data_IF_536342494294
#
_entry.id   IF_536342494294
#
_cell.length_a   1.000
_cell.length_b   1.000
_cell.length_c   1.000
_cell.angle_alpha   90.00
_cell.angle_beta   90.00
_cell.angle_gamma   90.00
#
_symmetry.space_group_name_H-M   'P 1'
#
loop_
_entity.id
_entity.type
_entity.pdbx_description
1 polymer ?
#
# COMPACT_ATOMS: atom_id res chain seq x y z
N UNK A 1 42.05 43.68 64.68
CA UNK A 1 41.45 44.64 63.61
C UNK A 1 41.15 43.84 62.34
N UNK A 2 40.37 43.08 62.08
CA UNK A 2 39.41 42.92 60.44
C UNK A 2 38.08 43.02 61.02
N UNK A 3 37.17 43.56 60.31
CA UNK A 3 35.81 44.16 60.11
C UNK A 3 34.95 42.77 59.31
N UNK A 4 33.68 42.40 59.87
CA UNK A 4 33.16 41.84 59.80
C UNK A 4 32.18 42.33 58.58
N UNK A 5 32.32 41.66 57.15
CA UNK A 5 31.40 42.31 56.17
C UNK A 5 29.78 41.97 55.77
N UNK A 6 28.87 42.86 55.70
CA UNK A 6 27.47 42.18 55.46
C UNK A 6 27.62 41.53 54.23
N UNK A 7 26.71 40.37 53.87
CA UNK A 7 26.32 39.74 53.06
C UNK A 7 24.67 40.15 52.81
N UNK A 8 24.98 41.00 50.96
CA UNK A 8 23.54 40.73 50.59
C UNK A 8 22.89 39.95 50.14
N UNK A 9 21.79 39.71 50.05
CA UNK A 9 20.69 38.72 49.13
C UNK A 9 20.81 39.06 47.79
N UNK A 10 21.00 38.26 46.94
CA UNK A 10 20.68 38.68 45.25
C UNK A 10 19.52 37.45 45.41
N UNK A 11 18.27 38.09 44.82
CA UNK A 11 17.27 36.73 44.07
C UNK A 11 17.47 36.58 42.97
N UNK A 12 17.60 34.89 43.11
CA UNK A 12 17.61 34.10 41.86
C UNK A 12 16.56 33.79 41.74
N UNK A 13 15.72 34.54 40.22
CA UNK A 13 14.47 34.02 39.70
C UNK A 13 14.48 33.08 39.23
N UNK A 14 13.82 32.11 39.11
CA UNK A 14 13.35 30.76 38.94
C UNK A 14 12.43 30.82 37.65
N UNK A 15 13.40 30.51 36.32
CA UNK A 15 12.50 30.34 34.88
C UNK A 15 12.22 28.55 35.23
N UNK A 16 11.07 28.76 34.65
CA UNK A 16 9.97 27.15 35.13
C UNK A 16 10.35 26.69 33.51
N UNK A 17 12.08 25.36 34.30
CA UNK A 17 11.93 24.69 32.93
C UNK A 17 11.19 23.62 33.00
N UNK A 18 10.13 23.45 31.63
CA UNK A 18 9.22 22.45 31.09
C UNK A 18 9.92 20.70 31.20
N UNK A 19 9.41 20.46 32.38
CA UNK A 19 9.51 18.66 31.98
C UNK A 19 8.77 18.11 31.19
N UNK A 20 9.93 17.38 30.37
CA UNK A 20 9.33 16.81 29.26
C UNK A 20 9.80 15.55 30.24
N UNK A 21 8.12 14.61 30.15
CA UNK A 21 8.02 13.48 30.64
C UNK A 21 8.19 12.53 29.77
N UNK A 22 9.06 11.83 29.44
CA UNK A 22 9.45 10.53 28.56
C UNK A 22 8.77 9.67 29.15
N UNK A 23 7.75 9.56 28.42
CA UNK A 23 7.00 8.00 28.83
C UNK A 23 7.97 6.74 28.37
N UNK A 24 8.50 6.36 29.23
CA UNK A 24 9.35 4.95 29.30
C UNK A 24 7.92 3.72 29.06
N UNK A 25 8.18 2.88 27.45
CA UNK A 25 7.31 2.17 26.93
C UNK A 25 7.74 1.13 27.69
N UNK A 26 7.10 0.18 28.89
CA UNK A 26 7.01 -0.27 29.41
C UNK A 26 6.99 -1.81 28.84
N UNK A 27 8.23 -2.49 28.17
CA UNK A 27 8.15 -3.89 27.76
C UNK A 27 7.42 -4.35 27.95
N UNK A 28 5.69 -5.62 27.64
CA UNK A 28 5.34 -6.43 28.23
C UNK A 28 6.00 -7.23 27.87
N UNK A 29 6.37 -8.28 28.95
CA UNK A 29 6.54 -9.76 28.98
C UNK A 29 5.74 -10.71 28.85
N UNK A 30 5.49 -11.57 28.47
CA UNK A 30 4.97 -12.46 28.40
C UNK A 30 4.77 -13.81 29.65
N UNK A 31 3.54 -14.55 29.74
CA UNK A 31 3.86 -15.31 30.65
C UNK A 31 5.23 -16.55 31.14
N UNK A 32 5.71 -16.86 30.16
CA UNK A 32 7.28 -17.06 29.98
C UNK A 32 8.38 -16.29 30.11
N UNK A 33 8.23 -15.34 30.47
CA UNK A 33 9.41 -14.27 30.63
C UNK A 33 10.64 -13.85 29.32
N UNK A 34 9.92 -14.44 28.41
CA UNK A 34 10.27 -13.57 26.99
C UNK A 34 9.90 -12.72 26.37
N UNK A 35 10.66 -11.87 26.33
CA UNK A 35 10.24 -10.28 25.70
C UNK A 35 9.28 -10.71 24.47
N UNK A 36 7.37 -10.19 24.69
CA UNK A 36 6.75 -10.57 23.52
C UNK A 36 7.02 -9.78 22.47
N UNK A 37 7.01 -10.58 21.03
CA UNK A 37 7.49 -10.71 19.63
C UNK A 37 6.31 -9.47 19.54
N UNK A 38 6.18 -8.36 20.20
CA UNK A 38 5.01 -7.17 19.78
C UNK A 38 5.43 -6.44 18.93
N UNK A 39 6.30 -6.81 17.34
CA UNK A 39 6.91 -6.27 16.72
C UNK A 39 7.52 -7.17 15.83
N UNK A 40 6.76 -8.47 15.56
CA UNK A 40 6.87 -8.79 14.11
C UNK A 40 6.05 -8.79 13.50
N UNK A 41 6.08 -7.39 12.98
CA UNK A 41 5.47 -6.96 11.68
C UNK A 41 5.19 -8.25 10.70
N UNK A 42 4.17 -8.75 10.30
CA UNK A 42 4.31 -9.87 8.96
C UNK A 42 4.88 -9.38 7.64
N UNK A 43 5.06 -8.17 7.93
CA UNK A 43 5.55 -7.90 6.55
C UNK A 43 6.80 -8.46 6.41
N UNK A 44 7.40 -8.03 7.77
CA UNK A 44 9.46 -8.29 8.07
C UNK A 44 9.16 -10.15 7.99
N UNK A 45 8.45 -10.48 8.35
CA UNK A 45 8.15 -12.16 8.31
C UNK A 45 8.16 -13.04 7.07
N UNK A 46 7.05 -11.78 6.06
CA UNK A 46 6.73 -12.49 5.12
C UNK A 46 7.97 -12.01 3.84
N UNK A 47 8.69 -11.32 4.22
CA UNK A 47 9.78 -10.69 2.95
C UNK A 47 10.91 -11.84 3.45
N UNK A 48 11.03 -12.39 4.91
CA UNK A 48 12.06 -12.81 5.45
C UNK A 48 11.80 -14.36 4.63
N UNK A 49 10.35 -15.06 5.16
CA UNK A 49 10.08 -15.95 4.00
C UNK A 49 10.65 -16.35 3.00
N UNK A 50 10.48 -15.48 2.15
CA UNK A 50 10.84 -15.36 0.59
C UNK A 50 11.91 -14.95 0.35
N UNK A 51 13.03 -14.42 1.29
CA UNK A 51 14.31 -14.48 0.90
C UNK A 51 15.36 -15.37 1.71
N UNK A 52 15.95 -14.98 2.75
CA UNK A 52 17.05 -15.87 3.87
C UNK A 52 15.90 -16.51 4.23
N UNK A 53 15.13 -16.96 4.68
CA UNK A 53 14.57 -18.61 4.99
C UNK A 53 14.87 -19.45 4.13
N UNK A 54 14.81 -19.14 2.55
CA UNK A 54 14.80 -20.22 1.89
C UNK A 54 16.02 -20.96 1.58
N UNK A 55 16.89 -20.59 2.28
CA UNK A 55 18.41 -20.58 2.37
C UNK A 55 18.50 -21.44 3.81
N UNK A 56 18.09 -20.50 4.64
CA UNK A 56 18.41 -20.93 6.48
C UNK A 56 17.53 -22.18 6.65
N UNK A 57 16.33 -22.42 6.11
CA UNK A 57 15.35 -23.40 6.16
C UNK A 57 15.46 -24.61 5.76
N UNK A 58 16.54 -24.42 4.30
CA UNK A 58 17.03 -26.26 3.63
C UNK A 58 18.11 -25.92 4.28
N UNK A 59 19.35 -25.01 4.21
CA UNK A 59 20.80 -25.93 4.44
C UNK A 59 21.27 -25.80 6.03
N UNK A 60 20.90 -24.69 6.58
CA UNK A 60 20.98 -24.19 8.37
C UNK A 60 20.25 -25.37 9.19
N UNK A 61 19.06 -26.17 8.49
CA UNK A 61 17.46 -26.65 9.60
C UNK A 61 18.33 -27.56 10.24
N UNK A 62 19.28 -28.71 10.04
CA UNK A 62 19.75 -29.71 10.32
C UNK A 62 20.67 -28.96 11.96
N UNK A 63 21.07 -27.76 12.25
CA UNK A 63 21.86 -26.81 13.15
C UNK A 63 21.01 -26.25 13.72
N UNK A 64 20.13 -25.34 12.92
CA UNK A 64 19.55 -24.24 13.66
C UNK A 64 18.17 -24.85 13.69
N UNK A 65 17.34 -25.54 13.59
CA UNK A 65 15.89 -26.13 13.86
C UNK A 65 15.78 -25.69 15.82
N UNK A 66 14.90 -26.06 15.71
CA UNK A 66 14.34 -25.78 17.53
C UNK A 66 14.99 -27.03 18.46
N UNK A 67 15.68 -26.78 19.04
CA UNK A 67 16.42 -27.90 19.91
C UNK A 67 18.35 -28.05 19.32
N UNK A 68 18.10 -27.76 18.05
CA UNK A 68 19.42 -27.72 17.83
C UNK A 68 20.67 -26.14 18.71
N UNK A 69 21.89 -26.00 17.69
CA UNK A 69 22.27 -24.22 18.07
C UNK A 69 21.65 -23.29 17.76
N UNK A 70 21.59 -22.26 19.07
CA UNK A 70 21.21 -20.91 19.01
C UNK A 70 21.70 -19.99 17.68
N UNK A 71 21.49 -19.23 17.31
CA UNK A 71 19.79 -18.62 16.78
C UNK A 71 18.93 -20.24 16.28
N UNK A 72 17.83 -20.12 16.72
CA UNK A 72 16.39 -20.95 15.89
C UNK A 72 16.52 -20.59 14.47
N UNK A 73 17.77 -19.83 13.35
CA UNK A 73 17.04 -19.26 12.28
C UNK A 73 16.42 -19.93 11.45
N UNK A 74 16.57 -21.27 11.47
CA UNK A 74 15.80 -22.51 10.54
C UNK A 74 14.87 -23.24 11.67
N UNK A 75 13.63 -22.38 12.09
CA UNK A 75 12.79 -23.19 13.42
C UNK A 75 12.09 -22.97 11.83
N UNK A 76 10.53 -24.34 12.20
CA UNK A 76 10.03 -24.88 11.35
C UNK A 76 9.06 -23.98 11.29
N UNK A 77 8.70 -23.05 13.03
CA UNK A 77 8.18 -21.82 13.11
C UNK A 77 8.58 -21.07 12.53
N UNK A 78 8.30 -20.25 11.07
CA UNK A 78 8.77 -18.75 10.64
C UNK A 78 9.24 -17.88 11.29
N UNK A 79 8.16 -17.83 11.97
CA UNK A 79 8.11 -16.71 13.06
C UNK A 79 9.16 -16.68 14.30
N UNK A 80 9.36 -17.60 14.29
CA UNK A 80 10.35 -17.93 15.43
C UNK A 80 11.52 -17.51 14.42
N UNK A 81 12.02 -18.70 13.66
CA UNK A 81 13.14 -18.01 12.27
C UNK A 81 13.56 -17.01 12.34
N UNK A 82 12.35 -15.65 12.06
CA UNK A 82 12.67 -14.68 11.73
C UNK A 82 13.14 -13.95 12.74
N UNK A 83 12.54 -14.03 14.19
CA UNK A 83 12.81 -13.54 15.40
C UNK A 83 14.34 -13.91 15.39
N UNK A 84 14.67 -15.21 15.46
CA UNK A 84 16.28 -15.50 15.61
C UNK A 84 17.09 -14.71 14.41
N UNK A 85 17.28 -14.49 12.93
CA UNK A 85 17.82 -14.49 12.87
C UNK A 85 17.78 -12.56 12.46
N UNK A 86 16.80 -11.58 12.77
CA UNK A 86 16.69 -10.53 12.70
C UNK A 86 17.41 -10.06 13.79
N UNK A 87 17.70 -10.72 14.93
CA UNK A 87 18.76 -10.25 15.70
C UNK A 87 20.25 -10.32 15.80
N UNK A 88 20.51 -11.05 14.63
CA UNK A 88 22.03 -10.91 14.22
C UNK A 88 22.18 -10.34 12.71
N UNK A 89 20.55 -9.43 12.47
CA UNK A 89 20.95 -8.50 10.73
C UNK A 89 21.02 -7.31 11.52
N UNK A 90 22.02 -6.77 10.67
CA UNK A 90 22.27 -5.40 10.23
C UNK A 90 22.14 -4.96 8.94
N UNK A 91 21.11 -4.28 8.86
CA UNK A 91 20.14 -3.81 7.61
C UNK A 91 20.85 -2.74 7.41
N UNK A 92 21.71 -1.77 8.06
CA UNK A 92 22.31 -0.49 7.96
C UNK A 92 23.57 -0.76 7.11
N UNK A 93 24.11 -1.94 7.15
CA UNK A 93 25.43 -2.70 6.80
C UNK A 93 24.85 -3.56 6.90
N UNK A 94 24.74 -4.50 5.82
CA UNK A 94 24.85 -5.91 5.45
C UNK A 94 25.56 -7.08 5.76
N UNK A 95 27.05 -6.42 4.86
CA UNK A 95 27.91 -6.78 5.10
C UNK A 95 28.58 -6.97 6.92
N UNK A 96 28.32 -6.25 7.45
CA UNK A 96 28.70 -6.43 9.22
C UNK A 96 27.29 -6.98 9.79
N UNK A 97 26.55 -7.94 9.12
CA UNK A 97 25.66 -8.75 9.68
C UNK A 97 26.46 -9.84 10.61
N UNK A 98 25.78 -10.57 11.26
CA UNK A 98 26.28 -11.27 11.59
C UNK A 98 26.01 -12.62 11.05
N UNK A 99 24.77 -12.98 10.63
CA UNK A 99 24.54 -13.93 9.72
C UNK A 99 25.02 -13.77 8.63
N UNK A 100 25.34 -12.50 7.66
CA UNK A 100 26.51 -12.71 6.65
C UNK A 100 27.94 -13.38 6.78
N UNK A 101 28.61 -12.63 7.77
CA UNK A 101 29.85 -13.19 8.42
C UNK A 101 30.00 -14.27 8.54
N UNK A 102 28.89 -15.39 9.48
CA UNK A 102 29.38 -16.38 9.65
C UNK A 102 28.63 -17.42 8.04
N UNK A 103 28.06 -17.00 7.38
CA UNK A 103 28.11 -17.99 6.15
C UNK A 103 29.17 -17.82 5.22
N UNK A 104 30.35 -16.67 5.85
CA UNK A 104 31.64 -16.70 4.90
C UNK A 104 32.75 -17.31 5.70
N UNK A 105 32.52 -17.46 6.48
CA UNK A 105 33.73 -18.13 7.85
C UNK A 105 33.80 -20.17 7.54
N UNK A 106 33.14 -20.70 6.96
CA UNK A 106 32.94 -21.60 6.39
C UNK A 106 32.01 -22.62 7.79
N UNK A 107 31.36 -21.77 8.29
CA UNK A 107 30.55 -21.93 9.42
C UNK A 107 29.62 -22.91 8.84
N UNK A 108 28.84 -23.27 7.97
CA UNK A 108 28.08 -24.09 7.15
C UNK A 108 28.47 -25.47 6.27
N UNK A 109 29.85 -25.59 6.39
CA UNK A 109 31.16 -26.53 5.53
C UNK A 109 30.52 -26.20 4.27
N UNK A 110 30.18 -24.95 3.89
CA UNK A 110 29.99 -24.79 2.06
C UNK A 110 31.35 -23.93 1.16
N UNK A 111 31.16 -23.05 0.92
CA UNK A 111 31.74 -22.41 -0.64
C UNK A 111 31.54 -20.57 0.29
N UNK A 112 33.22 -20.57 1.37
CA UNK A 112 32.75 -19.71 1.98
C UNK A 112 32.41 -18.17 1.50
N UNK A 113 33.03 -17.70 0.18
CA UNK A 113 32.53 -16.37 -0.29
C UNK A 113 31.71 -16.36 -1.31
N UNK A 114 31.05 -17.50 -1.46
CA UNK A 114 29.99 -17.82 -2.27
C UNK A 114 28.63 -17.82 -2.04
N UNK A 115 28.76 -18.19 -0.84
CA UNK A 115 27.43 -18.51 -0.04
C UNK A 115 27.72 -16.83 1.03
N UNK A 116 28.85 -16.40 1.66
CA UNK A 116 28.60 -14.92 2.13
C UNK A 116 27.71 -13.76 1.27
N UNK A 117 28.17 -13.66 -0.12
CA UNK A 117 27.84 -12.87 -1.06
C UNK A 117 25.91 -13.07 -1.06
N UNK A 118 25.28 -14.78 -1.28
CA UNK A 118 24.36 -14.95 -1.65
C UNK A 118 23.36 -14.39 -0.66
N UNK A 119 23.76 -14.68 0.87
CA UNK A 119 22.99 -14.41 2.12
C UNK A 119 23.07 -12.91 2.11
N UNK A 120 24.01 -11.98 2.26
CA UNK A 120 24.10 -10.63 1.90
C UNK A 120 22.75 -10.26 0.55
N UNK A 121 22.89 -10.86 -0.42
CA UNK A 121 21.63 -10.04 -1.60
C UNK A 121 20.36 -10.92 -0.79
N UNK A 122 20.25 -12.01 0.43
CA UNK A 122 18.95 -12.39 0.82
C UNK A 122 18.41 -11.45 1.63
N UNK A 123 19.46 -11.00 2.71
CA UNK A 123 19.33 -9.82 3.76
C UNK A 123 18.74 -8.83 3.28
N UNK A 124 19.65 -7.80 2.11
CA UNK A 124 19.70 -6.78 1.71
C UNK A 124 18.05 -7.07 0.78
N UNK A 125 17.29 -8.07 0.06
CA UNK A 125 16.21 -8.36 -0.18
C UNK A 125 15.22 -8.36 0.73
N UNK A 126 15.42 -8.57 2.15
CA UNK A 126 14.68 -8.68 3.24
C UNK A 126 14.34 -7.42 3.75
N UNK A 127 15.81 -6.56 3.64
CA UNK A 127 15.44 -5.34 3.89
C UNK A 127 14.67 -4.23 3.05
N UNK A 128 14.39 -4.42 2.19
CA UNK A 128 13.98 -3.87 0.84
C UNK A 128 12.36 -4.25 0.92
N UNK A 129 12.26 -5.78 0.94
CA UNK A 129 10.74 -5.61 1.00
C UNK A 129 10.09 -6.38 2.15
N UNK A 130 10.52 -5.61 3.19
CA UNK A 130 10.10 -5.76 4.21
C UNK A 130 10.72 -4.80 5.34
N UNK A 131 11.59 -5.23 5.93
CA UNK A 131 11.85 -4.08 7.02
C UNK A 131 12.39 -2.60 6.83
N UNK A 132 12.78 -1.91 5.41
CA UNK A 132 12.35 -0.72 5.23
C UNK A 132 11.11 -0.30 4.56
N UNK A 133 10.34 -1.37 4.32
CA UNK A 133 8.85 -0.50 4.05
C UNK A 133 7.85 -0.49 5.84
N UNK A 134 8.51 -1.31 6.43
CA UNK A 134 7.41 -1.15 8.17
C UNK A 134 8.52 0.55 8.49
N UNK A 135 9.42 0.51 8.48
CA UNK A 135 9.66 2.47 8.78
C UNK A 135 9.31 3.33 7.70
N UNK A 136 9.31 3.30 6.46
CA UNK A 136 8.08 3.99 5.57
C UNK A 136 6.80 3.61 6.18
N UNK A 137 6.12 3.10 6.69
CA UNK A 137 4.28 2.90 7.36
C UNK A 137 4.81 3.23 8.39
N UNK A 138 5.90 3.47 9.21
CA UNK A 138 5.33 4.08 10.50
C UNK A 138 5.52 5.83 10.00
N UNK A 139 5.48 6.19 9.30
CA UNK A 139 5.09 7.89 9.21
C UNK A 139 3.97 7.44 8.13
N UNK A 140 3.26 6.48 7.55
CA UNK A 140 2.52 6.59 6.72
C UNK A 140 1.00 6.65 7.18
N UNK A 141 -0.12 7.52 6.27
CA UNK A 141 -1.78 7.59 7.09
C UNK A 141 -2.12 6.09 7.15
N UNK A 142 -2.29 5.34 8.29
CA UNK A 142 -2.92 4.03 8.83
C UNK A 142 -4.03 4.11 8.74
N UNK A 143 -5.07 3.77 8.18
CA UNK A 143 -6.44 3.80 8.66
C UNK A 143 -6.98 2.60 9.27
N UNK A 144 -7.98 2.59 9.97
CA UNK A 144 -8.46 1.87 11.35
C UNK A 144 -8.49 0.55 10.39
N UNK A 145 -8.24 -0.64 11.03
CA UNK A 145 -8.08 -2.02 10.30
C UNK A 145 -9.63 -2.69 10.65
N UNK A 146 -10.41 -3.28 9.44
CA UNK A 146 -11.66 -3.78 9.38
C UNK A 146 -11.92 -5.17 9.39
N UNK A 147 -12.52 -6.08 10.00
CA UNK A 147 -12.84 -7.36 9.92
C UNK A 147 -13.62 -7.37 8.37
N UNK A 148 -12.42 -8.33 7.78
CA UNK A 148 -13.47 -8.80 6.40
C UNK A 148 -14.92 -9.43 6.30
N UNK A 149 -15.39 -8.74 5.28
CA UNK A 149 -16.95 -9.63 5.68
C UNK A 149 -17.06 -11.17 5.13
N UNK A 150 -17.51 -12.32 6.08
CA UNK A 150 -17.61 -13.12 5.96
C UNK A 150 -18.24 -13.86 4.98
N UNK A 151 -18.97 -13.48 4.01
CA UNK A 151 -20.10 -13.50 3.37
C UNK A 151 -19.80 -13.05 1.76
N UNK A 152 -18.22 -12.77 1.72
CA UNK A 152 -17.83 -12.73 0.72
C UNK A 152 -18.13 -13.28 -0.52
N UNK A 153 -18.97 -13.11 -1.84
CA UNK A 153 -19.07 -13.41 -3.54
C UNK A 153 -18.05 -14.09 -3.95
N UNK A 154 -18.06 -15.04 -4.62
CA UNK A 154 -16.65 -14.84 -5.87
C UNK A 154 -16.92 -14.19 -7.03
N UNK A 155 -18.48 -13.69 -7.44
CA UNK A 155 -18.83 -13.55 -8.64
C UNK A 155 -18.79 -12.03 -8.23
N UNK A 156 -19.43 -11.41 -7.00
CA UNK A 156 -19.90 -10.01 -7.24
C UNK A 156 -18.78 -9.41 -5.87
N UNK A 157 -18.60 -8.32 -6.18
CA UNK A 157 -17.79 -7.34 -5.43
C UNK A 157 -18.30 -6.91 -4.10
N UNK A 158 -18.19 -6.68 -3.19
CA UNK A 158 -18.97 -5.87 -1.52
C UNK A 158 -17.56 -5.52 -1.55
N UNK A 159 -17.75 -3.76 -0.96
CA UNK A 159 -17.17 -2.42 -1.20
C UNK A 159 -17.04 -2.22 0.33
N UNK A 160 -16.03 -2.62 1.12
CA UNK A 160 -15.44 -2.21 2.24
C UNK A 160 -14.94 -0.39 2.17
N UNK A 161 -15.38 -0.04 3.24
CA UNK A 161 -15.71 1.51 3.47
C UNK A 161 -14.61 2.31 4.94
N UNK A 162 -13.74 2.98 4.39
CA UNK A 162 -13.14 3.82 5.66
C UNK A 162 -13.20 5.15 5.62
N UNK A 163 -13.75 5.60 6.65
CA UNK A 163 -13.83 7.10 7.19
C UNK A 163 -12.44 7.81 7.00
N UNK A 164 -12.41 9.12 6.03
CA UNK A 164 -10.96 9.75 6.39
C UNK A 164 -11.05 10.94 7.20
N UNK A 165 -12.15 11.02 7.79
CA UNK A 165 -12.45 12.38 8.36
C UNK A 165 -10.94 12.55 9.74
N UNK A 166 -10.81 12.00 10.12
CA UNK A 166 -9.47 12.19 11.29
C UNK A 166 -8.18 12.37 10.21
N UNK A 167 -8.43 12.51 8.86
CA UNK A 167 -6.81 12.34 8.23
C UNK A 167 -6.60 13.40 6.91
N UNK A 168 -7.79 13.72 6.73
CA UNK A 168 -8.56 14.57 5.54
C UNK A 168 -9.10 15.71 5.59
N UNK A 169 -8.80 16.50 6.02
CA UNK A 169 -9.75 17.97 6.03
C UNK A 169 -10.86 18.02 5.24
N UNK A 170 -11.66 18.03 5.95
CA UNK A 170 -13.43 17.99 5.21
C UNK A 170 -13.46 16.58 5.01
N UNK A 171 -13.09 15.46 5.68
CA UNK A 171 -13.49 14.54 5.92
C UNK A 171 -13.35 13.79 4.32
N UNK A 172 -14.29 12.94 4.16
CA UNK A 172 -14.34 11.63 3.14
C UNK A 172 -14.41 10.22 3.15
N UNK A 173 -14.35 9.17 2.45
CA UNK A 173 -14.67 7.87 2.43
C UNK A 173 -13.52 6.99 1.62
N UNK A 174 -12.61 6.48 2.45
CA UNK A 174 -11.61 5.37 0.73
C UNK A 174 -12.30 4.09 0.73
N UNK A 175 -12.86 3.50 -0.18
CA UNK A 175 -13.49 2.66 -0.65
C UNK A 175 -12.45 1.45 -1.26
N UNK A 176 -12.77 -0.10 -0.85
CA UNK A 176 -12.26 -0.43 -1.75
C UNK A 176 -13.05 -1.93 -2.05
N UNK A 177 -13.04 -2.65 -3.06
CA UNK A 177 -14.08 -3.39 -3.87
C UNK A 177 -12.85 -5.12 -3.44
N UNK A 178 -13.99 -6.05 -2.76
CA UNK A 178 -13.41 -7.32 -2.10
C UNK A 178 -14.55 -7.94 -2.87
N UNK A 179 -13.48 -9.55 -3.46
CA UNK A 179 -14.03 -10.56 -3.19
C UNK A 179 -13.46 -12.39 -3.21
N UNK A 180 -14.25 -13.27 -3.13
CA UNK A 180 -13.38 -14.41 -2.56
C UNK A 180 -12.79 -14.46 -4.39
N UNK A 181 -11.85 -15.28 -4.28
CA UNK A 181 -11.00 -15.56 -5.59
C UNK A 181 -12.25 -16.93 -6.04
N UNK A 182 -11.17 -17.77 -7.02
CA UNK A 182 -12.24 -18.94 -7.76
C UNK A 182 -11.49 -20.05 -6.89
N UNK A 183 -10.59 -19.82 -5.83
CA UNK A 183 -10.38 -21.19 -4.69
C UNK A 183 -11.19 -20.71 -3.14
N UNK A 184 -11.25 -19.52 -3.29
CA UNK A 184 -12.10 -19.31 -1.67
C UNK A 184 -10.59 -18.87 -0.80
N UNK A 185 -9.64 -19.21 -0.64
CA UNK A 185 -9.00 -19.13 0.18
C UNK A 185 -8.06 -17.54 -0.52
N UNK A 186 -8.39 -17.47 -1.45
CA UNK A 186 -7.78 -15.78 -1.74
C UNK A 186 -9.18 -14.59 -1.61
N UNK A 187 -8.31 -13.38 -2.00
CA UNK A 187 -8.95 -12.05 -1.73
C UNK A 187 -8.54 -11.69 -3.09
N UNK A 188 -9.59 -11.00 -4.00
CA UNK A 188 -9.89 -10.34 -5.21
C UNK A 188 -9.86 -9.02 -4.47
N UNK A 189 -9.13 -7.92 -4.24
CA UNK A 189 -9.39 -6.29 -4.41
C UNK A 189 -9.39 -5.67 -5.02
N UNK A 190 -10.15 -4.61 -5.67
CA UNK A 190 -9.84 -3.61 -6.80
C UNK A 190 -11.00 -2.90 -6.48
N UNK A 191 -10.25 -1.95 -7.45
CA UNK A 191 -10.82 -0.50 -7.35
C UNK A 191 -11.01 0.53 -6.32
N UNK A 192 -9.86 0.47 -6.06
CA UNK A 192 -9.55 1.73 -4.71
C UNK A 192 -9.83 2.78 -5.19
N UNK A 193 -10.71 3.71 -4.32
CA UNK A 193 -11.34 5.19 -4.71
C UNK A 193 -11.53 5.87 -3.11
N UNK A 194 -11.67 6.86 -3.50
CA UNK A 194 -11.72 8.12 -2.56
C UNK A 194 -13.12 8.52 -2.87
N UNK A 195 -13.97 8.80 -2.08
CA UNK A 195 -15.23 10.03 -2.46
C UNK A 195 -14.92 11.25 -1.47
N UNK A 196 -14.95 11.97 -1.65
CA UNK A 196 -14.63 13.62 -0.78
C UNK A 196 -15.57 14.70 -1.67
N UNK A 197 -15.69 15.75 -0.99
CA UNK A 197 -16.07 16.81 -1.69
C UNK A 197 -15.28 17.57 -2.10
N UNK A 198 -13.83 17.01 -1.83
CA UNK A 198 -12.38 17.99 -2.12
C UNK A 198 -11.37 17.18 -2.78
N UNK A 199 -10.89 17.75 -3.80
CA UNK A 199 -8.95 17.25 -4.60
C UNK A 199 -8.52 16.75 -3.37
N UNK A 200 -8.23 15.73 -3.73
CA UNK A 200 -6.88 14.79 -2.82
C UNK A 200 -5.94 13.92 -3.45
N UNK A 201 -4.96 14.40 -3.48
CA UNK A 201 -3.57 14.26 -3.37
C UNK A 201 -3.21 12.77 -2.73
N UNK A 202 -2.68 11.72 -3.54
CA UNK A 202 -2.77 10.41 -2.98
C UNK A 202 -1.26 9.94 -3.96
N UNK A 203 -0.27 9.42 -3.17
CA UNK A 203 0.91 9.57 -3.37
C UNK A 203 0.95 7.63 -3.62
N UNK A 204 0.95 6.92 -2.76
CA UNK A 204 0.94 5.67 -2.80
C UNK A 204 0.04 4.89 -1.89
N UNK A 205 -0.84 3.53 -2.11
CA UNK A 205 -1.66 2.54 -1.24
C UNK A 205 -1.08 1.62 -1.36
N UNK A 206 -0.85 0.85 -0.02
CA UNK A 206 -0.89 -0.08 0.37
C UNK A 206 -2.01 -0.97 1.40
N UNK A 207 -2.29 -2.04 1.13
CA UNK A 207 -2.92 -2.91 2.01
C UNK A 207 -2.36 -3.97 2.90
N UNK A 208 -2.85 -3.47 3.79
CA UNK A 208 -2.48 -4.56 4.93
C UNK A 208 -3.48 -5.64 5.23
N UNK A 209 -2.99 -6.83 5.78
CA UNK A 209 -3.73 -7.63 5.97
C UNK A 209 -3.12 -8.61 7.44
N UNK A 210 -4.08 -8.11 8.32
CA UNK A 210 -3.77 -9.01 9.58
C UNK A 210 -2.28 -7.91 10.47
N UNK A 211 -2.19 -6.67 10.05
CA UNK A 211 -1.15 -5.91 10.84
C UNK A 211 0.11 -6.16 9.59
N UNK A 212 0.11 -6.82 8.37
CA UNK A 212 1.07 -7.07 7.86
C UNK A 212 0.45 -6.85 6.20
N UNK A 213 1.87 -5.79 5.98
CA UNK A 213 1.85 -5.43 3.75
C UNK A 213 0.97 -6.87 3.09
N UNK A 214 0.14 -6.80 2.41
CA UNK A 214 0.17 -7.84 1.72
C UNK A 214 0.84 -8.15 0.68
N UNK A 215 2.33 -8.00 0.62
CA UNK A 215 2.82 -8.10 -0.91
C UNK A 215 3.35 -6.19 -1.11
N UNK A 216 4.33 -6.62 -2.61
CA UNK A 216 4.91 -5.34 -3.01
C UNK A 216 3.02 -4.91 -3.56
N UNK A 217 3.39 -3.33 -3.11
CA UNK A 217 2.08 -2.84 -3.58
C UNK A 217 1.47 -2.72 -4.78
N UNK A 218 0.42 -3.24 -5.04
CA UNK A 218 -0.53 -2.95 -6.96
C UNK A 218 -0.92 -1.64 -6.77
N UNK A 219 -1.13 -0.70 -5.65
CA UNK A 219 -0.75 0.42 -5.68
C UNK A 219 0.62 1.31 -5.43
N UNK A 220 1.30 0.68 -5.09
CA UNK A 220 2.80 1.80 -4.59
C UNK A 220 3.41 3.12 -5.26
N UNK A 221 3.06 3.01 -6.53
CA UNK A 221 3.44 4.09 -7.13
C UNK A 221 1.62 4.86 -7.98
N UNK A 222 0.73 5.61 -7.02
CA UNK A 222 -0.26 6.39 -7.35
C UNK A 222 0.13 7.90 -7.63
N UNK A 223 0.58 8.48 -7.44
CA UNK A 223 1.53 9.86 -7.28
C UNK A 223 0.23 10.88 -7.98
N UNK A 224 -0.51 11.17 -7.47
CA UNK A 224 -1.87 11.89 -8.14
C UNK A 224 -2.91 12.33 -7.48
N UNK A 225 -3.22 13.51 -8.13
CA UNK A 225 -4.62 14.19 -7.82
C UNK A 225 -5.59 13.86 -8.41
N UNK A 226 -6.68 13.24 -7.23
CA UNK A 226 -8.29 13.05 -7.28
C UNK A 226 -9.03 14.09 -7.28
N UNK A 227 -9.95 14.11 -8.23
CA UNK A 227 -10.95 15.39 -7.91
C UNK A 227 -11.91 15.38 -7.06
N UNK A 228 -12.66 16.51 -6.43
CA UNK A 228 -13.81 16.19 -5.60
C UNK A 228 -14.90 15.23 -6.22
N UNK A 229 -15.61 14.57 -5.63
CA UNK A 229 -16.60 13.33 -6.23
C UNK A 229 -16.59 12.07 -5.86
N UNK A 230 -17.63 11.28 -6.57
CA UNK A 230 -17.74 9.95 -5.60
C UNK A 230 -17.44 9.07 -6.50
N UNK A 231 -16.78 8.71 -7.32
CA UNK A 231 -16.25 8.35 -8.64
C UNK A 231 -14.60 8.06 -8.82
N UNK A 232 -13.65 8.81 -8.35
CA UNK A 232 -12.61 9.10 -8.40
C UNK A 232 -11.65 7.73 -8.53
N UNK A 233 -11.18 6.42 -9.14
CA UNK A 233 -10.83 5.45 -9.35
C UNK A 233 -9.21 6.18 -9.41
N UNK A 234 -8.39 5.10 -8.11
CA UNK A 234 -7.23 5.45 -7.71
C UNK A 234 -6.53 4.47 -8.70
N UNK A 235 -6.87 3.36 -9.05
CA UNK A 235 -6.15 2.41 -9.61
C UNK A 235 -7.39 1.44 -9.83
N UNK A 236 -7.86 0.83 -11.12
CA UNK A 236 -8.70 -0.59 -11.75
C UNK A 236 -7.97 -1.61 -11.67
N UNK A 237 -6.40 -1.53 -11.50
CA UNK A 237 -5.52 -2.70 -11.26
C UNK A 237 -6.42 -3.37 -10.12
N UNK A 238 -6.56 -5.23 -10.06
CA UNK A 238 -6.51 -5.89 -9.14
C UNK A 238 -5.56 -6.76 -8.58
N UNK A 239 -5.88 -6.29 -7.08
CA UNK A 239 -4.28 -7.43 -6.64
C UNK A 239 -5.91 -8.67 -5.54
N UNK A 240 -4.87 -9.77 -5.52
CA UNK A 240 -4.63 -10.77 -5.00
C UNK A 240 -3.99 -10.95 -3.90
N UNK A 241 -4.98 -11.46 -2.25
CA UNK A 241 -4.28 -11.84 -1.31
C UNK A 241 -4.09 -13.23 -0.82
N UNK A 242 -3.48 -13.68 -0.74
CA UNK A 242 -4.00 -15.02 0.52
C UNK A 242 -3.93 -14.55 1.79
N UNK A 243 -5.82 -15.24 2.55
CA UNK A 243 -6.44 -15.43 3.33
C UNK A 243 -6.90 -16.14 3.99
N UNK A 244 -6.34 -17.12 4.12
CA UNK A 244 -7.48 -18.74 4.49
C UNK A 244 -7.55 -18.33 5.77
N UNK A 245 -9.19 -18.44 5.91
CA UNK A 245 -9.92 -17.87 7.20
C UNK A 245 -10.96 -17.15 6.88
N UNK A 246 -11.74 -16.90 8.08
CA UNK A 246 -12.97 -16.11 8.67
C UNK A 246 -12.39 -14.73 9.33
N UNK A 247 -10.87 -14.96 9.80
CA UNK A 247 -10.61 -13.79 10.76
C UNK A 247 -9.67 -13.11 10.77
N UNK A 248 -9.87 -12.60 9.32
CA UNK A 248 -8.83 -11.26 8.75
C UNK A 248 -9.51 -10.04 9.10
N UNK A 249 -8.21 -9.30 9.21
CA UNK A 249 -8.50 -7.65 9.36
C UNK A 249 -8.17 -7.13 8.06
N UNK A 250 -8.47 -6.47 7.09
CA UNK A 250 -7.72 -5.45 5.71
C UNK A 250 -7.62 -3.98 6.80
N UNK A 251 -6.24 -3.66 6.21
CA UNK A 251 -6.02 -2.34 7.11
C UNK A 251 -5.30 -1.59 5.88
N UNK A 252 -6.31 -0.45 4.51
CA UNK A 252 -5.49 0.33 4.26
C UNK A 252 -4.14 1.41 4.45
N UNK A 253 -3.36 1.51 3.91
CA UNK A 253 -2.32 2.74 4.35
C UNK A 253 -1.74 3.41 2.87
N UNK A 254 -1.85 4.66 3.77
CA UNK A 254 -0.86 5.62 2.66
C UNK A 254 0.14 5.99 3.11
N UNK A 255 1.33 6.36 1.73
CA UNK A 255 2.43 7.30 2.62
C UNK A 255 2.15 8.60 2.35
N UNK A 256 0.92 8.96 1.55
CA UNK A 256 0.92 10.23 1.61
C UNK A 256 -0.53 10.70 1.36
N UNK A 257 -1.70 11.20 2.46
CA UNK A 257 -2.84 11.71 1.62
C UNK A 257 -2.87 13.38 1.89
N UNK A 258 -3.41 14.00 0.75
CA UNK A 258 -3.17 15.66 1.29
C UNK A 258 -4.14 15.87 0.09
N UNK A 259 -5.37 17.19 1.09
CA UNK A 259 -5.84 18.24 0.62
C UNK A 259 -4.96 18.70 -1.36
N UNK A 260 -5.94 18.71 -2.36
CA UNK A 260 -5.01 19.14 -3.20
C UNK A 260 -5.92 20.44 -4.11
N UNK A 261 -5.28 20.85 -4.95
CA UNK A 261 -6.39 22.00 -6.03
C UNK A 261 -6.83 20.80 -7.06
N UNK A 262 -8.09 21.25 -7.05
CA UNK A 262 -8.98 20.16 -8.34
C UNK A 262 -7.59 20.80 -9.87
N UNK A 263 -7.60 18.92 -10.20
CA UNK A 263 -6.89 18.89 -11.43
C UNK A 263 -7.83 18.94 -12.67
N UNK A 264 -7.48 20.19 -13.52
CA UNK A 264 -8.27 20.71 -14.79
C UNK A 264 -7.47 19.73 -16.15
N UNK A 265 -8.40 18.82 -17.31
CA UNK A 265 -7.59 18.56 -18.24
C UNK A 265 -6.96 19.28 -19.32
N UNK A 266 -5.70 19.13 -19.42
CA UNK A 266 -4.55 19.73 -19.97
C UNK A 266 -3.90 19.44 -21.62
N UNK A 267 -4.67 18.11 -21.97
CA UNK A 267 -4.80 17.76 -23.48
C UNK A 267 -6.35 18.26 -23.84
N UNK A 268 -7.02 19.50 -23.35
CA UNK A 268 -8.10 19.64 -24.24
C UNK A 268 -8.42 19.49 -25.57
N UNK A 269 -7.27 20.10 -26.50
CA UNK A 269 -7.68 19.93 -28.19
C UNK A 269 -7.52 18.36 -28.26
N UNK A 270 -6.65 18.12 -27.70
CA UNK A 270 -6.03 16.40 -27.93
C UNK A 270 -7.03 15.60 -27.45
N UNK A 271 -7.83 15.33 -26.17
CA UNK A 271 -9.40 15.29 -26.37
C UNK A 271 -10.30 14.79 -27.23
N UNK A 272 -10.67 16.44 -27.61
CA UNK A 272 -11.69 16.93 -28.55
C UNK A 272 -11.53 16.34 -30.23
N UNK A 273 -9.81 15.90 -29.96
CA UNK A 273 -9.60 15.34 -31.54
C UNK A 273 -9.69 14.13 -31.92
N UNK A 274 -9.56 13.31 -30.85
CA UNK A 274 -9.21 11.97 -30.42
C UNK A 274 -9.89 10.93 -29.51
N UNK A 275 -9.97 11.50 -28.29
CA UNK A 275 -10.93 10.61 -27.18
C UNK A 275 -12.41 10.67 -27.66
N UNK A 276 -12.74 11.88 -27.40
CA UNK A 276 -14.19 12.74 -27.67
C UNK A 276 -15.18 11.98 -28.58
N UNK A 277 -14.68 11.71 -30.20
CA UNK A 277 -15.06 10.87 -31.26
C UNK A 277 -15.67 9.49 -30.71
N UNK A 278 -14.52 9.10 -29.64
CA UNK A 278 -15.04 7.56 -29.71
C UNK A 278 -15.72 7.55 -28.66
N UNK A 279 -15.61 8.39 -27.76
CA UNK A 279 -16.69 8.16 -26.90
C UNK A 279 -18.42 8.64 -27.09
N UNK A 280 -18.16 9.47 -28.19
CA UNK A 280 -19.45 9.88 -28.35
C UNK A 280 -20.47 8.98 -29.61
N UNK A 281 -18.92 8.22 -29.93
CA UNK A 281 -19.95 7.15 -31.03
C UNK A 281 -20.32 5.41 -30.59
N UNK A 282 -19.90 5.37 -29.47
CA UNK A 282 -20.03 4.20 -28.63
C UNK A 282 -20.86 4.61 -27.37
N UNK A 283 -20.47 5.27 -26.65
CA UNK A 283 -20.92 5.54 -24.81
C UNK A 283 -22.22 6.66 -24.67
N UNK A 284 -22.27 7.78 -26.16
CA UNK A 284 -23.14 8.79 -25.34
C UNK A 284 -24.72 8.33 -25.39
N UNK A 285 -24.87 7.27 -25.80
CA UNK A 285 -26.46 7.06 -26.27
C UNK A 285 -26.98 6.60 -24.76
N UNK A 286 -25.75 6.06 -24.05
CA UNK A 286 -26.37 5.71 -22.69
C UNK A 286 -25.69 6.63 -21.39
N UNK A 287 -24.79 7.24 -22.05
CA UNK A 287 -24.28 8.49 -20.63
C UNK A 287 -25.13 9.60 -20.82
N UNK A 288 -25.44 10.03 -22.11
CA UNK A 288 -26.44 11.52 -22.01
C UNK A 288 -27.62 11.25 -21.45
N UNK A 289 -28.26 10.15 -21.96
CA UNK A 289 -29.70 10.20 -21.64
C UNK A 289 -30.45 9.92 -20.64
N UNK A 290 -31.01 9.03 -20.36
CA UNK A 290 -32.27 8.44 -19.30
C UNK A 290 -32.11 7.61 -18.33
N UNK A 291 -30.35 6.70 -18.95
CA UNK A 291 -30.20 5.48 -17.85
C UNK A 291 -29.36 6.64 -16.66
N UNK A 292 -30.04 6.52 -15.81
CA UNK A 292 -29.62 7.13 -14.34
C UNK A 292 -28.52 6.25 -14.09
N UNK A 293 -28.12 5.20 -14.01
CA UNK A 293 -26.76 4.40 -13.20
C UNK A 293 -25.74 4.77 -13.97
N UNK A 294 -25.62 5.03 -15.79
CA UNK A 294 -24.49 5.21 -16.63
C UNK A 294 -24.52 6.24 -16.45
N UNK A 295 -25.52 7.58 -16.59
CA UNK A 295 -25.29 8.76 -16.19
C UNK A 295 -24.49 8.69 -14.56
N UNK A 296 -24.57 8.62 -13.65
CA UNK A 296 -24.44 8.54 -12.73
C UNK A 296 -23.28 8.21 -12.24
N UNK A 297 -22.69 7.30 -12.67
CA UNK A 297 -21.36 6.65 -13.13
C UNK A 297 -20.54 7.83 -13.84
N UNK A 298 -20.86 7.84 -14.85
CA UNK A 298 -20.13 8.86 -15.94
C UNK A 298 -21.01 9.83 -16.63
N UNK A 299 -21.53 10.99 -16.26
CA UNK A 299 -21.95 11.78 -17.33
C UNK A 299 -21.25 12.14 -17.84
N UNK A 300 -21.72 12.06 -19.10
CA UNK A 300 -20.92 12.50 -20.39
C UNK A 300 -21.76 14.00 -21.38
N UNK A 301 -22.32 14.74 -20.40
CA UNK A 301 -23.26 15.72 -20.98
C UNK A 301 -22.28 16.85 -20.44
N UNK A 302 -22.52 18.20 -20.63
CA UNK A 302 -22.03 19.25 -20.72
C UNK A 302 -20.91 19.76 -22.22
N UNK A 303 -20.04 20.66 -21.58
CA UNK A 303 -19.27 21.06 -22.50
C UNK A 303 -18.26 20.24 -22.69
N UNK A 304 -17.29 20.33 -24.20
CA UNK A 304 -15.84 19.97 -24.27
C UNK A 304 -14.86 19.66 -22.94
N UNK A 305 -14.73 20.58 -22.24
CA UNK A 305 -14.23 20.97 -21.36
C UNK A 305 -14.55 20.09 -20.03
N UNK A 306 -15.76 20.35 -19.71
CA UNK A 306 -16.25 19.40 -18.81
C UNK A 306 -16.10 18.38 -18.51
N UNK A 307 -16.59 17.42 -20.22
CA UNK A 307 -16.82 16.20 -20.56
C UNK A 307 -14.71 15.40 -20.40
N UNK A 308 -13.99 16.29 -20.60
CA UNK A 308 -12.27 16.21 -20.11
C UNK A 308 -12.40 15.97 -18.87
N UNK A 309 -12.92 16.73 -18.27
CA UNK A 309 -12.68 16.69 -16.83
C UNK A 309 -13.11 15.59 -16.26
N UNK A 310 -14.47 15.37 -16.52
CA UNK A 310 -14.89 14.11 -15.94
C UNK A 310 -14.61 12.58 -16.28
N UNK A 311 -13.75 13.14 -17.23
CA UNK A 311 -12.85 12.09 -18.03
C UNK A 311 -11.61 11.44 -17.70
N UNK A 312 -10.88 12.38 -16.43
CA UNK A 312 -9.54 12.30 -15.70
C UNK A 312 -10.05 11.39 -14.73
N UNK A 313 -11.81 11.81 -13.89
CA UNK A 313 -11.75 10.38 -12.63
C UNK A 313 -11.80 9.13 -13.45
N UNK A 314 -11.65 9.00 -14.40
CA UNK A 314 -11.89 7.15 -15.22
C UNK A 314 -10.36 7.32 -15.60
N UNK A 315 -9.41 7.71 -15.78
CA UNK A 315 -7.67 7.58 -15.65
C UNK A 315 -7.42 6.41 -14.58
N UNK A 316 -6.87 5.52 -15.24
CA UNK A 316 -5.46 4.74 -13.93
C UNK A 316 -4.06 5.87 -14.24
N UNK A 317 -3.45 5.25 -13.59
CA UNK A 317 -1.51 5.49 -13.51
C UNK A 317 -1.44 4.67 -14.88
N UNK A 318 -1.78 3.33 -14.66
CA UNK A 318 -1.43 2.44 -15.66
C UNK A 318 -2.40 3.25 -16.93
N UNK A 319 -2.48 3.67 -17.99
CA UNK A 319 -3.30 4.26 -18.99
C UNK A 319 -3.87 2.89 -19.67
N UNK A 320 -2.95 1.88 -19.82
CA UNK A 320 -3.63 0.60 -20.08
C UNK A 320 -4.96 0.25 -19.50
N UNK A 321 -5.31 -0.07 -18.12
CA UNK A 321 -6.05 -0.30 -16.76
C UNK A 321 -7.14 0.84 -17.42
N UNK A 322 -7.02 1.87 -17.24
CA UNK A 322 -8.12 3.09 -17.07
C UNK A 322 -9.69 3.07 -17.51
N UNK A 323 -10.28 3.25 -16.60
CA UNK A 323 -12.13 2.44 -16.24
C UNK A 323 -12.65 2.93 -18.08
N UNK A 324 -11.93 4.23 -18.70
CA UNK A 324 -12.04 4.34 -19.68
C UNK A 324 -12.16 3.92 -21.03
N UNK A 325 -11.08 2.90 -20.91
CA UNK A 325 -10.91 2.32 -21.98
C UNK A 325 -11.39 0.91 -21.49
N UNK A 326 -10.94 0.09 -20.03
CA UNK A 326 -11.58 -1.27 -19.87
C UNK A 326 -12.80 -1.86 -20.17
N UNK A 327 -13.55 -0.88 -19.35
CA UNK A 327 -14.70 -1.07 -18.92
C UNK A 327 -15.61 -0.89 -20.36
N UNK A 328 -15.87 -0.28 -21.70
CA UNK A 328 -16.57 -0.42 -22.76
C UNK A 328 -15.67 -2.07 -23.62
N UNK A 329 -14.04 -2.01 -23.07
CA UNK A 329 -13.81 -2.88 -24.32
C UNK A 329 -13.95 -4.41 -23.95
N UNK A 330 -14.03 -4.80 -22.52
CA UNK A 330 -14.07 -5.84 -22.10
C UNK A 330 -15.39 -6.30 -20.82
N UNK A 331 -16.39 -5.59 -20.91
CA UNK A 331 -17.33 -5.45 -20.23
C UNK A 331 -17.32 -5.72 -18.62
N UNK A 332 -16.68 -4.85 -18.49
CA UNK A 332 -16.36 -5.08 -16.90
C UNK A 332 -17.22 -4.17 -15.88
N UNK A 333 -17.79 -4.28 -14.57
CA UNK A 333 -18.44 -3.55 -13.98
C UNK A 333 -19.53 -3.34 -14.15
N UNK A 334 -20.52 -4.16 -14.77
CA UNK A 334 -21.87 -4.10 -15.19
C UNK A 334 -21.66 -3.20 -16.04
N UNK A 335 -20.78 -3.53 -16.95
CA UNK A 335 -20.86 -2.38 -18.77
C UNK A 335 -21.02 -3.18 -19.57
N UNK A 336 -22.19 -3.33 -20.90
CA UNK A 336 -22.49 -4.18 -21.34
C UNK A 336 -20.50 -4.88 -22.02
N UNK A 337 -20.57 -5.67 -22.49
CA UNK A 337 -18.92 -6.41 -23.68
C UNK A 337 -19.12 -5.84 -24.83
N UNK A 338 -18.08 -4.85 -25.24
CA UNK A 338 -18.08 -4.41 -26.45
C UNK A 338 -19.22 -3.44 -27.04
N UNK A 339 -19.59 -2.08 -26.31
CA UNK A 339 -20.74 -1.64 -26.83
C UNK A 339 -20.70 -0.88 -28.21
N UNK A 340 -21.38 -1.53 -29.68
CA UNK A 340 -21.91 -1.60 -30.78
C UNK A 340 -20.63 -0.68 -31.25
N UNK A 341 -19.58 -1.00 -31.75
CA UNK A 341 -18.34 -0.76 -32.81
C UNK A 341 -17.28 -0.03 -31.71
N UNK A 342 -17.23 0.09 -30.50
CA UNK A 342 -16.05 -0.24 -29.50
C UNK A 342 -15.44 -1.22 -29.56
N UNK A 343 -13.82 -1.19 -29.96
CA UNK A 343 -13.25 -2.09 -30.31
C UNK A 343 -11.47 -1.89 -30.27
N UNK A 344 -10.50 -2.45 -30.02
CA UNK A 344 -9.24 -2.23 -30.23
C UNK A 344 -8.57 -0.81 -30.51
N UNK A 345 -8.69 -0.26 -31.88
CA UNK A 345 -8.76 0.64 -32.67
C UNK A 345 -9.35 2.29 -31.87
N UNK A 346 -10.74 1.83 -31.37
CA UNK A 346 -11.18 2.72 -30.84
C UNK A 346 -10.58 3.26 -29.73
N UNK A 347 -10.36 2.32 -28.42
CA UNK A 347 -9.66 2.05 -27.20
C UNK A 347 -8.04 2.54 -27.74
N UNK A 348 -7.56 2.00 -28.31
CA UNK A 348 -6.01 2.65 -28.70
C UNK A 348 -6.31 4.43 -28.90
N UNK A 349 -7.30 5.39 -29.34
CA UNK A 349 -7.27 6.30 -29.62
C UNK A 349 -7.58 7.69 -28.38
N UNK A 350 -8.62 6.27 -27.33
CA UNK A 350 -8.60 7.02 -26.21
C UNK A 350 -7.19 7.05 -25.26
N UNK A 351 -6.71 5.68 -25.58
CA UNK A 351 -5.62 5.54 -24.97
C UNK A 351 -4.06 6.64 -25.02
N UNK A 352 -4.00 7.04 -26.42
CA UNK A 352 -3.31 7.91 -26.87
C UNK A 352 -3.40 9.56 -25.98
N UNK A 353 -4.15 9.73 -26.30
CA UNK A 353 -4.87 10.95 -25.10
C UNK A 353 -4.35 10.53 -23.79
N UNK A 354 -5.23 9.39 -23.07
CA UNK A 354 -4.33 8.98 -21.78
C UNK A 354 -3.09 9.45 -21.70
N UNK A 355 -2.50 8.96 -21.90
CA UNK A 355 -0.98 8.93 -21.93
C UNK A 355 -0.77 10.36 -22.10
N UNK A 356 -0.84 10.71 -23.31
CA UNK A 356 -0.46 12.03 -23.49
C UNK A 356 -1.06 13.27 -21.84
N UNK A 357 -2.13 12.88 -21.34
CA UNK A 357 -3.04 13.67 -20.41
C UNK A 357 -1.82 13.35 -19.06
N UNK A 358 -1.88 12.26 -18.48
CA UNK A 358 -1.16 11.73 -17.68
C UNK A 358 0.89 12.43 -18.00
N UNK A 359 1.28 12.35 -18.44
CA UNK A 359 2.33 12.99 -18.94
C UNK A 359 2.10 14.26 -18.85
N UNK A 360 1.46 15.34 -18.83
CA UNK A 360 1.45 16.21 -19.11
C UNK A 360 0.98 17.14 -17.05
N UNK A 361 0.45 16.05 -16.63
CA UNK A 361 -0.13 16.22 -14.84
C UNK A 361 1.48 15.65 -14.23
#
# INVERSE_FOLDING_TARGET
>A
MRKVSKFQYVQCRVTALALTLVLLGGCALDNRGEPALAGASGIGVLAFRGSVYTVTGTRCVTCHSLGGQYPNIAAEDVTKAYAGARTYTNFSNVDASVLVRKTMDGHCGGACSSDGSEMAALVQKWWEDGESRLAQLADGIVLPAQDIPTDLSQSDFTVMQWSLDDVLPGGGVFELSLKRDLSGEGLIFSMPRIVSSRSVHVKSLEIGLDGALAGPGTYSTLDRTVNAGTEAVLSSSSGILLASGSDHQITPIFTELNESSSVSCTQLSKFVASAKPQLSNSCFGCHRGNNFDATSRFDMRGTDAELCDASLMRLDWDANNSPLIQYPLNGINGHPLRPSGFNQTRASAILEWVNDELNAQ
#
